data_IF_000940904172
#
_entry.id   IF_000940904172
#
_cell.length_a   1.000
_cell.length_b   1.000
_cell.length_c   1.000
_cell.angle_alpha   90.00
_cell.angle_beta   90.00
_cell.angle_gamma   90.00
#
_symmetry.space_group_name_H-M   'P 1'
#
loop_
_entity.id
_entity.type
_entity.pdbx_description
1 polymer ?
#
# COMPACT_ATOMS: atom_id res chain seq x y z
N UNK A 1 34.21 1.49 -2.44
CA UNK A 1 33.38 0.97 -3.33
C UNK A 1 34.04 -0.25 -2.96
N UNK A 2 32.88 -1.27 -2.92
CA UNK A 2 32.84 -2.79 -2.25
C UNK A 2 33.39 -3.63 -3.83
N UNK A 3 33.73 -4.64 -3.48
CA UNK A 3 34.47 -5.62 -4.23
C UNK A 3 33.44 -6.36 -4.83
N UNK A 4 34.00 -6.07 -6.15
CA UNK A 4 32.73 -6.88 -7.48
C UNK A 4 32.43 -6.05 -7.88
N UNK A 5 32.52 -4.61 -7.65
CA UNK A 5 31.90 -3.13 -8.27
C UNK A 5 32.50 -2.33 -9.24
N UNK A 6 31.80 -1.34 -9.88
CA UNK A 6 30.43 -1.30 -10.19
C UNK A 6 30.78 -3.01 -11.73
N UNK A 7 28.73 -2.84 -11.32
CA UNK A 7 28.32 -3.53 -12.42
C UNK A 7 27.63 -3.17 -13.41
N UNK A 8 27.75 -3.74 -14.73
CA UNK A 8 27.63 -3.16 -16.11
C UNK A 8 26.14 -3.77 -16.52
N UNK A 9 25.00 -3.37 -16.85
CA UNK A 9 23.94 -3.67 -16.34
C UNK A 9 22.78 -3.17 -18.10
N UNK A 10 22.04 -4.05 -18.57
CA UNK A 10 21.79 -4.08 -20.06
C UNK A 10 20.47 -3.07 -20.11
N UNK A 11 21.29 -1.41 -20.78
CA UNK A 11 19.86 -0.84 -21.12
C UNK A 11 20.41 0.57 -21.30
N UNK A 12 19.75 1.64 -21.27
CA UNK A 12 20.27 2.83 -21.86
C UNK A 12 20.12 3.85 -21.05
N UNK A 13 19.14 3.53 -20.39
CA UNK A 13 18.50 4.65 -19.01
C UNK A 13 18.38 3.67 -17.96
N UNK A 14 18.41 4.30 -16.49
CA UNK A 14 18.28 4.01 -15.22
C UNK A 14 17.98 5.00 -14.41
N UNK A 15 16.26 5.43 -13.89
CA UNK A 15 16.07 5.96 -12.91
C UNK A 15 16.33 5.18 -11.75
N UNK A 16 17.80 5.89 -11.24
CA UNK A 16 17.61 5.26 -10.21
C UNK A 16 17.53 6.06 -9.03
N UNK A 17 16.87 5.56 -7.83
CA UNK A 17 16.42 6.12 -6.05
C UNK A 17 17.66 5.78 -5.40
N UNK A 18 18.59 6.53 -5.02
CA UNK A 18 19.93 6.15 -3.99
C UNK A 18 19.51 5.42 -2.83
N UNK A 19 20.03 4.42 -2.34
CA UNK A 19 19.27 3.17 -1.00
C UNK A 19 20.93 3.33 -0.27
N UNK A 20 20.02 3.67 0.98
CA UNK A 20 21.12 3.45 2.16
C UNK A 20 20.41 2.29 3.02
N UNK A 21 21.28 1.46 3.01
CA UNK A 21 20.82 0.12 3.66
C UNK A 21 22.41 -0.06 3.95
N UNK A 22 22.13 -1.54 4.75
CA UNK A 22 23.11 -2.87 5.09
C UNK A 22 23.47 -3.85 4.25
N UNK A 23 23.74 -3.98 2.67
CA UNK A 23 23.11 -5.00 1.46
C UNK A 23 23.71 -6.08 1.85
N UNK A 24 25.02 -6.52 2.72
CA UNK A 24 25.81 -7.48 2.51
C UNK A 24 25.74 -8.02 4.40
N UNK A 25 25.07 -7.51 4.97
CA UNK A 25 24.70 -7.77 6.21
C UNK A 25 26.34 -7.63 7.01
N UNK A 26 27.10 -6.70 7.02
CA UNK A 26 28.59 -6.59 8.14
C UNK A 26 28.31 -5.69 9.20
N UNK A 27 26.69 -4.91 8.71
CA UNK A 27 27.25 -3.79 9.79
C UNK A 27 27.02 -2.46 9.20
N UNK A 28 27.88 -2.32 8.13
CA UNK A 28 28.23 -0.88 7.82
C UNK A 28 27.19 -0.73 7.06
N UNK A 29 26.50 0.80 6.84
CA UNK A 29 26.11 1.85 5.57
C UNK A 29 26.73 1.28 3.89
N UNK A 30 25.80 0.64 3.08
CA UNK A 30 25.84 0.96 1.90
C UNK A 30 25.15 1.98 1.32
N UNK A 31 26.07 2.30 0.32
CA UNK A 31 25.30 3.59 -0.78
C UNK A 31 25.21 3.07 -1.90
N UNK A 32 24.04 2.96 -2.88
CA UNK A 32 24.24 2.76 -4.38
C UNK A 32 23.86 4.33 -5.02
N UNK A 33 24.60 3.77 -6.24
CA UNK A 33 24.67 4.95 -7.08
C UNK A 33 24.50 4.48 -8.69
N UNK A 34 23.79 5.42 -9.60
CA UNK A 34 24.04 5.16 -11.23
C UNK A 34 24.99 6.07 -12.20
N UNK A 35 25.61 5.58 -13.12
CA UNK A 35 26.85 6.34 -14.31
C UNK A 35 26.13 5.87 -15.30
N UNK A 36 26.15 6.93 -16.30
CA UNK A 36 25.69 6.59 -17.73
C UNK A 36 26.73 6.80 -18.47
N UNK A 37 27.38 6.23 -19.41
CA UNK A 37 28.72 6.81 -20.11
C UNK A 37 27.48 6.85 -21.90
N UNK A 38 27.40 8.32 -22.16
CA UNK A 38 26.90 8.61 -23.50
C UNK A 38 27.61 8.08 -24.69
N UNK A 39 28.81 7.52 -25.17
CA UNK A 39 29.40 7.61 -26.32
C UNK A 39 29.47 5.61 -26.45
N UNK A 40 28.84 5.23 -24.97
CA UNK A 40 29.14 3.84 -25.31
C UNK A 40 27.53 2.98 -25.17
N UNK A 41 26.33 4.03 -24.34
CA UNK A 41 25.02 3.68 -24.03
C UNK A 41 25.15 2.94 -23.10
N UNK A 42 26.44 2.46 -22.03
CA UNK A 42 26.19 1.61 -21.02
C UNK A 42 26.00 2.13 -19.82
N UNK A 43 25.60 2.06 -18.94
CA UNK A 43 24.72 1.89 -17.28
C UNK A 43 25.54 0.82 -16.92
N UNK A 44 26.23 1.42 -15.59
CA UNK A 44 26.25 0.87 -14.57
C UNK A 44 25.89 1.65 -12.96
N UNK A 45 26.14 0.37 -12.39
CA UNK A 45 25.51 0.14 -11.05
C UNK A 45 26.74 -0.24 -10.26
N UNK A 46 26.74 1.31 -9.19
CA UNK A 46 28.05 1.50 -8.26
C UNK A 46 27.28 1.04 -6.78
N UNK A 47 28.05 0.34 -5.92
CA UNK A 47 28.26 0.23 -4.71
C UNK A 47 29.23 0.78 -3.78
N UNK A 48 28.76 1.31 -3.04
CA UNK A 48 30.23 1.74 -1.85
C UNK A 48 29.72 1.55 -0.24
N UNK A 49 30.47 0.82 0.46
CA UNK A 49 30.51 0.80 1.65
C UNK A 49 31.14 2.31 2.15
N UNK A 50 30.18 2.87 2.92
CA UNK A 50 30.42 4.30 3.98
C UNK A 50 31.30 4.29 4.55
N UNK A 51 31.67 3.67 4.91
CA UNK A 51 32.64 3.10 6.62
C UNK A 51 32.01 3.50 7.73
N UNK A 52 30.65 4.05 7.86
CA UNK A 52 29.76 3.76 9.10
C UNK A 52 29.21 3.17 9.08
N UNK A 53 28.73 2.80 10.65
CA UNK A 53 27.81 1.59 11.38
C UNK A 53 26.44 2.14 10.66
N UNK A 54 25.56 0.75 10.06
CA UNK A 54 24.42 1.03 9.67
C UNK A 54 23.68 1.52 10.89
N UNK A 55 22.34 2.53 10.91
CA UNK A 55 21.50 2.53 11.63
C UNK A 55 20.38 1.96 11.17
N UNK A 56 19.69 1.13 11.16
CA UNK A 56 17.90 0.82 11.38
C UNK A 56 17.18 1.57 11.65
N UNK A 57 16.82 2.38 12.65
CA UNK A 57 16.29 3.31 13.07
C UNK A 57 15.96 4.37 11.93
N UNK A 58 17.32 4.91 11.79
CA UNK A 58 17.21 6.11 10.69
C UNK A 58 16.99 5.74 9.21
N UNK A 59 17.03 4.50 8.63
CA UNK A 59 17.18 3.93 7.50
C UNK A 59 16.01 3.19 7.31
N UNK A 60 14.78 3.65 7.89
CA UNK A 60 13.57 2.80 8.04
C UNK A 60 12.91 2.67 5.99
N UNK A 61 13.39 3.64 5.27
CA UNK A 61 12.90 3.35 4.04
C UNK A 61 13.80 4.10 3.37
N UNK A 62 14.76 2.74 3.12
CA UNK A 62 16.05 2.90 2.44
C UNK A 62 15.90 3.35 1.03
N UNK A 63 15.01 3.62 -0.11
CA UNK A 63 14.61 3.99 -1.31
C UNK A 63 13.76 4.74 -1.23
N UNK A 64 13.85 6.05 -1.93
CA UNK A 64 12.68 6.84 -2.01
C UNK A 64 11.40 6.60 -2.76
N UNK A 65 10.42 6.50 -2.06
CA UNK A 65 9.15 6.00 -2.22
C UNK A 65 8.70 4.92 -2.57
N UNK A 66 9.87 3.71 -2.05
CA UNK A 66 9.55 2.54 -1.14
C UNK A 66 8.73 1.43 -2.08
N UNK A 67 7.33 1.75 -2.82
CA UNK A 67 6.58 0.93 -3.15
C UNK A 67 6.16 0.64 -4.47
N UNK A 68 5.62 0.23 -4.86
CA UNK A 68 5.22 -0.28 -6.16
C UNK A 68 4.17 1.18 -6.94
N UNK A 69 3.66 2.07 -6.06
CA UNK A 69 2.76 3.08 -5.94
C UNK A 69 3.69 4.16 -5.62
N UNK A 70 5.03 4.49 -5.62
CA UNK A 70 5.50 5.70 -5.44
C UNK A 70 5.17 6.62 -4.30
N UNK A 71 4.47 5.81 -3.34
CA UNK A 71 3.67 7.09 -2.18
C UNK A 71 4.83 7.43 -0.81
N UNK A 72 5.84 6.35 -0.50
CA UNK A 72 6.47 7.06 0.48
C UNK A 72 5.95 6.38 1.73
N UNK A 73 5.08 5.92 1.84
CA UNK A 73 4.70 5.52 3.16
C UNK A 73 5.23 4.43 3.41
N UNK A 74 4.90 3.86 5.40
CA UNK A 74 5.50 3.02 5.67
C UNK A 74 4.53 1.97 6.31
N UNK A 75 4.48 0.87 5.97
CA UNK A 75 3.21 -0.49 6.19
C UNK A 75 2.15 -0.28 5.65
N UNK A 76 1.88 0.19 4.49
CA UNK A 76 0.68 0.11 3.70
C UNK A 76 0.81 -1.57 3.69
N UNK A 77 -0.48 -2.25 4.16
CA UNK A 77 -0.90 -3.36 3.75
C UNK A 77 -1.90 -3.11 2.59
N UNK A 78 -1.34 -3.94 1.59
CA UNK A 78 -2.05 -3.96 0.59
C UNK A 78 -1.79 -3.89 -0.93
N UNK A 79 -0.41 -3.47 -1.07
CA UNK A 79 0.45 -3.47 -2.20
C UNK A 79 1.38 -5.22 -2.55
N UNK A 80 1.57 -6.13 -3.60
CA UNK A 80 1.99 -7.20 -3.40
C UNK A 80 3.79 -6.11 -3.90
N UNK A 81 4.31 -6.77 -3.13
CA UNK A 81 5.59 -6.55 -3.14
C UNK A 81 6.47 -8.03 -3.32
N UNK A 82 7.27 -8.48 -4.19
CA UNK A 82 7.90 -9.79 -4.98
C UNK A 82 8.18 -10.29 -4.03
N UNK A 83 8.80 -11.30 -3.35
CA UNK A 83 9.62 -12.14 -2.99
C UNK A 83 10.69 -11.60 -1.74
N UNK A 84 9.86 -12.14 -1.05
CA UNK A 84 10.28 -13.36 0.53
C UNK A 84 9.32 -13.00 1.27
N UNK A 85 8.42 -13.93 1.72
CA UNK A 85 7.84 -14.68 2.60
C UNK A 85 8.70 -14.94 4.21
N UNK A 86 8.95 -13.47 4.87
CA UNK A 86 9.15 -13.78 6.07
C UNK A 86 8.35 -14.39 6.58
N UNK A 87 8.65 -15.31 7.84
CA UNK A 87 8.25 -16.63 8.22
C UNK A 87 7.22 -15.81 9.48
N UNK A 88 6.93 -14.79 9.03
CA UNK A 88 5.68 -14.18 9.67
C UNK A 88 4.26 -15.09 10.17
N UNK A 89 4.41 -16.04 10.99
CA UNK A 89 3.63 -17.17 11.41
C UNK A 89 3.00 -15.97 12.46
N UNK A 90 1.74 -14.92 12.02
CA UNK A 90 0.30 -14.27 12.04
C UNK A 90 -0.38 -14.94 11.46
N UNK A 91 -1.33 -15.35 12.31
CA UNK A 91 -2.56 -16.59 11.81
C UNK A 91 -3.59 -15.80 10.93
N UNK A 92 -3.06 -15.16 9.80
CA UNK A 92 -3.53 -14.58 8.26
C UNK A 92 -5.05 -15.68 7.56
N UNK A 93 -6.26 -15.96 8.35
CA UNK A 93 -6.66 -16.00 7.85
C UNK A 93 -7.30 -14.90 6.67
N UNK A 94 -6.43 -14.72 5.79
CA UNK A 94 -6.43 -13.78 4.46
C UNK A 94 -8.21 -13.83 4.29
N UNK A 95 -8.70 -13.29 4.67
CA UNK A 95 -10.70 -12.86 4.09
C UNK A 95 -10.51 -12.08 3.05
N UNK A 96 -9.56 -11.63 2.28
CA UNK A 96 -9.51 -10.75 0.95
C UNK A 96 -10.73 -10.18 1.05
N UNK A 97 -11.07 -9.22 1.14
CA UNK A 97 -12.14 -8.30 0.42
C UNK A 97 -12.34 -7.17 -0.76
N UNK A 98 -12.71 -7.77 -1.53
CA UNK A 98 -12.41 -6.79 -2.79
C UNK A 98 -13.74 -6.19 -2.73
N UNK A 99 -13.78 -4.85 -2.82
CA UNK A 99 -15.24 -4.20 -2.64
C UNK A 99 -14.64 -3.03 -3.50
N UNK A 100 -16.26 -2.32 -3.84
CA UNK A 100 -16.48 -0.62 -5.11
C UNK A 100 -18.13 -0.29 -4.79
N UNK A 101 -17.85 0.98 -4.82
CA UNK A 101 -19.09 1.61 -4.68
C UNK A 101 -19.14 2.33 -5.85
N UNK A 102 -20.49 1.78 -6.15
CA UNK A 102 -21.29 2.04 -7.62
C UNK A 102 -22.62 2.92 -7.46
N UNK A 103 -23.14 4.23 -8.19
CA UNK A 103 -22.62 4.76 -8.83
C UNK A 103 -21.37 5.57 -7.99
N UNK A 104 -20.23 6.15 -8.51
CA UNK A 104 -19.27 6.92 -7.61
C UNK A 104 -18.72 8.14 -8.78
N UNK A 105 -19.24 9.58 -8.85
CA UNK A 105 -19.89 9.92 -7.64
C UNK A 105 -21.49 9.53 -7.64
N UNK A 106 -22.12 9.93 -6.42
CA UNK A 106 -23.55 9.76 -6.57
C UNK A 106 -24.06 10.91 -5.85
N UNK A 107 -25.93 10.37 -6.12
CA UNK A 107 -26.35 11.81 -5.57
C UNK A 107 -27.19 11.63 -4.50
N UNK A 108 -27.78 10.75 -4.60
CA UNK A 108 -29.08 10.10 -3.12
C UNK A 108 -29.00 8.76 -3.09
N UNK A 109 -28.38 7.48 -4.05
CA UNK A 109 -27.76 6.47 -3.30
C UNK A 109 -26.74 6.01 -3.93
N UNK A 110 -26.03 4.96 -3.72
CA UNK A 110 -24.58 4.21 -3.80
C UNK A 110 -24.99 2.83 -3.72
N UNK A 111 -24.67 1.89 -4.08
CA UNK A 111 -24.32 0.07 -4.04
C UNK A 111 -22.71 0.43 -3.63
N UNK A 112 -22.79 -0.51 -2.73
CA UNK A 112 -21.48 -1.00 -2.07
C UNK A 112 -21.34 -2.43 -2.46
N UNK A 113 -20.66 -2.83 -3.71
CA UNK A 113 -20.65 -4.40 -3.80
C UNK A 113 -19.19 -4.87 -3.26
N UNK A 114 -19.43 -5.90 -2.50
CA UNK A 114 -18.30 -6.68 -1.73
C UNK A 114 -18.15 -7.81 -2.20
N UNK A 115 -17.20 -8.76 -2.12
CA UNK A 115 -16.90 -10.45 -2.02
C UNK A 115 -16.29 -10.69 -0.76
N UNK A 116 -16.81 -11.52 0.13
CA UNK A 116 -16.17 -12.31 1.46
C UNK A 116 -15.28 -13.74 1.04
N UNK A 117 -14.45 -13.73 1.16
CA UNK A 117 -13.61 -15.06 0.95
C UNK A 117 -13.48 -15.82 1.91
N UNK A 118 -14.17 -15.88 3.02
CA UNK A 118 -14.43 -16.16 4.10
C UNK A 118 -15.61 -15.99 5.03
N UNK A 119 -16.31 -16.20 5.97
CA UNK A 119 -17.45 -15.69 7.09
C UNK A 119 -16.66 -15.25 7.99
N UNK A 120 -17.15 -14.29 8.70
CA UNK A 120 -16.72 -13.47 9.68
C UNK A 120 -17.80 -12.18 10.26
N UNK A 121 -17.65 -11.25 10.79
CA UNK A 121 -18.91 -10.18 11.53
C UNK A 121 -18.11 -8.73 10.77
N UNK A 122 -19.29 -8.95 9.82
CA UNK A 122 -18.89 -7.68 8.63
C UNK A 122 -19.85 -6.50 9.56
N UNK A 123 -19.30 -5.11 9.51
CA UNK A 123 -19.72 -3.67 9.65
C UNK A 123 -18.83 -3.26 8.82
N UNK A 124 -19.72 -1.76 8.47
CA UNK A 124 -19.84 -0.61 7.88
C UNK A 124 -19.45 0.41 8.41
N UNK A 125 -18.62 1.30 8.30
CA UNK A 125 -18.84 2.78 8.94
C UNK A 125 -18.27 3.50 7.80
N UNK A 126 -19.21 4.87 7.38
CA UNK A 126 -19.13 6.20 6.92
C UNK A 126 -18.34 7.53 7.79
N UNK A 127 -17.51 7.82 7.21
CA UNK A 127 -16.73 8.99 7.62
C UNK A 127 -16.38 10.04 7.19
N UNK A 128 -16.44 11.54 7.26
CA UNK A 128 -16.06 12.37 6.28
C UNK A 128 -14.73 12.55 5.71
N UNK A 129 -14.34 13.54 5.58
CA UNK A 129 -13.12 14.20 5.44
C UNK A 129 -12.49 14.40 6.86
N UNK A 130 -13.06 15.38 7.50
CA UNK A 130 -12.70 15.59 8.75
C UNK A 130 -12.47 14.21 9.92
N UNK A 131 -13.00 13.01 9.15
CA UNK A 131 -12.89 11.88 10.53
C UNK A 131 -14.48 11.75 11.01
N UNK A 132 -15.29 12.50 10.85
CA UNK A 132 -16.79 12.80 11.34
C UNK A 132 -16.80 11.36 11.24
N UNK A 133 -17.50 10.84 12.17
CA UNK A 133 -18.56 9.53 11.75
C UNK A 133 -19.96 9.80 11.34
N UNK A 134 -20.55 9.90 10.16
CA UNK A 134 -21.86 9.95 9.60
C UNK A 134 -22.92 8.75 9.55
N UNK A 135 -21.87 7.53 9.50
CA UNK A 135 -22.90 6.66 9.46
C UNK A 135 -22.34 5.12 10.07
N UNK A 136 -22.92 4.29 10.79
CA UNK A 136 -22.11 3.08 11.12
C UNK A 136 -23.53 1.79 11.63
N UNK A 137 -23.00 0.70 10.68
CA UNK A 137 -23.46 -0.40 10.59
C UNK A 137 -23.20 -1.69 10.78
N UNK A 138 -23.59 -2.67 11.75
CA UNK A 138 -23.01 -3.82 11.94
C UNK A 138 -23.52 -4.96 11.20
N UNK A 139 -23.34 -5.99 10.35
CA UNK A 139 -24.31 -6.60 9.60
C UNK A 139 -24.47 -7.65 10.69
N UNK A 140 -23.28 -8.13 11.27
CA UNK A 140 -22.75 -9.18 12.08
C UNK A 140 -22.29 -10.20 11.39
N UNK A 141 -22.18 -11.91 12.33
CA UNK A 141 -21.81 -12.66 11.09
C UNK A 141 -22.21 -12.85 9.92
N UNK A 142 -21.49 -12.90 8.46
CA UNK A 142 -21.68 -12.84 7.01
C UNK A 142 -20.84 -14.02 7.18
N UNK A 143 -21.46 -14.52 5.93
CA UNK A 143 -20.60 -15.92 4.99
C UNK A 143 -20.09 -15.28 3.96
N UNK A 144 -18.52 -16.17 3.31
CA UNK A 144 -18.30 -16.08 2.29
C UNK A 144 -19.41 -16.25 0.97
N UNK A 145 -19.48 -14.95 0.09
CA UNK A 145 -19.88 -14.62 -1.35
C UNK A 145 -19.71 -13.23 -1.33
N UNK A 146 -20.84 -12.50 -2.82
CA UNK A 146 -20.85 -11.58 -3.37
C UNK A 146 -21.97 -11.01 -2.39
N UNK A 147 -21.87 -9.72 -2.17
CA UNK A 147 -22.69 -9.08 -1.56
C UNK A 147 -23.24 -7.37 -2.45
N UNK A 148 -24.39 -7.05 -2.29
CA UNK A 148 -24.62 -5.51 -2.58
C UNK A 148 -24.90 -5.13 -1.23
N UNK A 149 -24.83 -3.93 -0.85
CA UNK A 149 -25.52 -3.21 0.07
C UNK A 149 -25.87 -1.84 -0.69
N UNK A 150 -27.47 -1.38 -0.25
CA UNK A 150 -27.94 -0.29 -0.73
C UNK A 150 -27.86 0.47 0.35
N UNK A 151 -26.96 2.15 -0.02
CA UNK A 151 -26.72 3.03 1.28
C UNK A 151 -27.21 4.08 0.22
N UNK A 152 -28.22 4.81 1.05
CA UNK A 152 -28.53 6.14 1.08
C UNK A 152 -27.61 7.10 1.43
N UNK A 153 -27.35 7.97 0.62
CA UNK A 153 -26.48 9.52 1.02
C UNK A 153 -27.70 10.58 1.13
N UNK A 154 -28.83 10.05 1.34
CA UNK A 154 -29.94 11.29 1.57
C UNK A 154 -29.32 12.07 2.88
N UNK A 155 -29.41 12.97 2.94
CA UNK A 155 -29.10 14.16 3.73
C UNK A 155 -27.19 13.98 4.33
N UNK A 156 -26.69 13.60 3.26
CA UNK A 156 -25.56 13.81 3.67
C UNK A 156 -24.96 15.35 2.68
N UNK A 157 -24.47 16.13 3.21
CA UNK A 157 -23.68 16.72 2.10
C UNK A 157 -22.83 17.05 0.85
N UNK A 158 -23.01 17.41 0.04
CA UNK A 158 -21.68 17.20 -1.14
C UNK A 158 -20.60 17.39 -0.40
N UNK A 159 -19.46 16.37 -1.27
CA UNK A 159 -18.30 16.01 -0.53
C UNK A 159 -17.63 14.79 -0.76
N UNK A 160 -16.61 14.41 0.33
CA UNK A 160 -16.05 12.95 -0.17
C UNK A 160 -15.89 12.52 1.23
N UNK A 161 -16.27 11.39 1.52
CA UNK A 161 -16.58 10.27 2.31
C UNK A 161 -15.88 9.22 2.13
N UNK A 162 -15.23 8.43 3.13
CA UNK A 162 -14.33 7.25 3.14
C UNK A 162 -15.64 6.21 3.86
N UNK A 163 -16.16 5.37 2.65
CA UNK A 163 -16.41 3.87 3.56
C UNK A 163 -15.71 2.92 4.39
N UNK A 164 -15.52 2.94 4.98
CA UNK A 164 -14.78 1.99 6.18
C UNK A 164 -15.74 0.11 6.28
N UNK A 165 -14.77 -0.58 5.67
CA UNK A 165 -15.25 -2.33 5.91
C UNK A 165 -14.61 -2.42 7.05
N UNK A 166 -15.02 -3.42 7.80
CA UNK A 166 -14.36 -4.24 9.19
C UNK A 166 -15.06 -5.72 9.38
N UNK A 167 -14.16 -6.09 9.39
CA UNK A 167 -14.42 -7.68 9.27
C UNK A 167 -13.82 -8.29 11.00
N UNK A 168 -14.04 -8.65 11.75
CA UNK A 168 -14.64 -9.50 12.85
C UNK A 168 -13.41 -8.00 14.03
N UNK A 169 -13.87 -7.02 13.46
CA UNK A 169 -13.16 -5.76 14.21
C UNK A 169 -12.14 -5.17 13.70
N UNK A 170 -11.54 -6.01 12.74
CA UNK A 170 -10.11 -5.33 11.81
C UNK A 170 -10.81 -4.84 10.49
N UNK A 171 -10.31 -3.10 10.34
CA UNK A 171 -10.98 -3.00 8.31
C UNK A 171 -9.81 -3.31 7.70
N UNK A 172 -10.97 -3.97 6.86
CA UNK A 172 -10.06 -4.58 5.75
C UNK A 172 -10.47 -4.17 4.28
N UNK A 173 -10.96 -2.98 4.23
CA UNK A 173 -11.16 -1.83 2.98
C UNK A 173 -11.84 -0.69 3.28
N UNK A 174 -11.24 0.23 2.47
CA UNK A 174 -11.44 1.65 2.71
C UNK A 174 -11.34 2.21 1.57
N UNK A 175 -13.09 2.38 1.01
CA UNK A 175 -13.23 3.06 -0.32
C UNK A 175 -13.75 4.67 0.04
N UNK A 176 -13.11 5.45 -1.48
CA UNK A 176 -13.69 6.89 -1.50
C UNK A 176 -15.37 6.68 -2.11
N UNK A 177 -15.89 7.82 -1.42
CA UNK A 177 -17.42 8.05 -2.00
C UNK A 177 -17.76 9.49 -2.19
N UNK A 178 -18.07 9.51 -3.40
CA UNK A 178 -17.96 11.01 -3.89
C UNK A 178 -19.51 11.47 -4.04
N UNK A 179 -20.22 12.33 -3.01
CA UNK A 179 -21.60 12.48 -3.05
C UNK A 179 -21.70 14.27 -4.03
N UNK A 180 -22.94 13.93 -4.74
CA UNK A 180 -22.97 15.53 -5.38
C UNK A 180 -24.49 15.75 -5.52
N UNK A 181 -24.80 16.55 -5.62
CA UNK A 181 -26.22 17.14 -5.83
C UNK A 181 -27.13 16.79 -6.83
#
# INVERSE_FOLDING_TARGET
MMEGWPIEVDGTSFFINPMVMDINGDGALNLNGGGYVDASSESWIYLWDAGVAYNEELAVLPVLQYNVRHTGVYGEKGNPTVGIEGDYKGDYNTNYISAFCYPNPCKSQANISLELNGPGNLSLSIIDIKGSLIYNISYGMAQSGKFQIPMSTTGFDAGVYFVQLSLDGLIVSNLKLVVEY
#
